data_IF_731781943073
#
_entry.id   IF_731781943073
#
_cell.length_a   1.000
_cell.length_b   1.000
_cell.length_c   1.000
_cell.angle_alpha   90.00
_cell.angle_beta   90.00
_cell.angle_gamma   90.00
#
_symmetry.space_group_name_H-M   'P 1'
#
loop_
_entity.id
_entity.type
_entity.pdbx_description
1 polymer ?
#
# COMPACT_ATOMS: atom_id res chain seq x y z
N UNK A 1 -21.30 4.83 -14.58
CA UNK A 1 -20.52 4.83 -15.47
C UNK A 1 -19.34 5.80 -15.47
N UNK A 2 -18.40 4.85 -14.31
CA UNK A 2 -17.24 5.96 -13.61
C UNK A 2 -18.01 7.13 -12.71
N UNK A 3 -18.77 6.76 -11.60
CA UNK A 3 -18.81 7.29 -10.37
C UNK A 3 -17.84 7.75 -9.82
N UNK A 4 -16.53 7.16 -9.63
CA UNK A 4 -15.41 7.91 -9.66
C UNK A 4 -14.61 7.65 -11.17
N UNK A 5 -14.13 9.19 -11.30
CA UNK A 5 -13.13 9.13 -12.16
C UNK A 5 -11.70 9.55 -11.83
N UNK A 6 -10.62 9.40 -11.87
CA UNK A 6 -8.81 9.88 -11.86
C UNK A 6 -8.91 10.49 -13.16
N UNK A 7 -8.30 11.37 -13.49
CA UNK A 7 -7.77 11.90 -14.67
C UNK A 7 -6.35 11.37 -14.64
N UNK A 8 -5.55 11.71 -13.40
CA UNK A 8 -4.10 11.60 -13.45
C UNK A 8 -3.65 9.69 -13.74
N UNK A 9 -4.14 9.15 -13.20
CA UNK A 9 -4.49 7.58 -13.54
C UNK A 9 -4.94 7.18 -14.83
N UNK A 10 -5.86 7.70 -15.61
CA UNK A 10 -6.86 7.01 -16.32
C UNK A 10 -7.38 5.85 -15.58
N UNK A 11 -8.15 5.95 -14.27
CA UNK A 11 -8.42 4.92 -14.03
C UNK A 11 -10.36 5.54 -13.36
N UNK A 12 -11.71 4.67 -13.60
CA UNK A 12 -12.61 4.49 -13.83
C UNK A 12 -13.25 3.27 -12.93
N UNK A 13 -14.35 3.25 -11.63
CA UNK A 13 -14.58 2.96 -10.45
C UNK A 13 -16.01 3.08 -11.22
N UNK A 14 -16.88 2.66 -10.89
CA UNK A 14 -18.24 2.60 -10.60
C UNK A 14 -18.94 2.48 -8.89
N UNK A 15 -17.78 1.51 -8.17
CA UNK A 15 -18.31 1.15 -6.83
C UNK A 15 -17.62 2.21 -5.85
N UNK A 16 -18.26 3.24 -5.15
CA UNK A 16 -17.84 4.36 -4.74
C UNK A 16 -17.94 4.08 -2.87
N UNK A 17 -18.24 2.47 -2.87
CA UNK A 17 -18.41 2.78 -1.66
C UNK A 17 -16.97 2.28 -1.10
N UNK A 18 -16.09 1.79 -2.41
CA UNK A 18 -14.32 1.45 -1.68
C UNK A 18 -14.09 3.00 -0.80
N UNK A 19 -14.86 3.90 -1.19
CA UNK A 19 -14.25 4.92 -1.17
C UNK A 19 -12.96 5.57 -1.51
N UNK A 20 -12.21 5.66 -2.79
CA UNK A 20 -11.56 5.92 -4.04
C UNK A 20 -10.96 7.27 -3.47
N UNK A 21 -9.48 7.10 -3.46
CA UNK A 21 -8.98 8.43 -3.74
C UNK A 21 -7.50 8.45 -4.05
N UNK A 22 -7.10 9.50 -4.92
CA UNK A 22 -5.83 9.67 -5.55
C UNK A 22 -4.88 10.60 -4.66
N UNK A 23 -3.67 9.96 -4.40
CA UNK A 23 -2.29 10.25 -3.59
C UNK A 23 -1.58 11.08 -4.58
N UNK A 24 -1.72 12.25 -3.98
CA UNK A 24 -0.74 13.12 -5.29
C UNK A 24 0.74 12.97 -5.15
N UNK A 25 1.38 12.61 -4.00
CA UNK A 25 2.66 12.16 -3.78
C UNK A 25 3.00 10.70 -4.24
N UNK A 26 1.68 9.69 -4.41
CA UNK A 26 2.03 8.65 -4.80
C UNK A 26 1.72 8.41 -6.03
N UNK A 27 1.45 8.98 -7.01
CA UNK A 27 0.84 9.22 -7.95
C UNK A 27 -0.28 7.79 -8.83
N UNK A 28 -0.94 7.62 -7.56
CA UNK A 28 -1.68 6.34 -8.05
C UNK A 28 -2.88 6.22 -6.79
N UNK A 29 -4.23 5.65 -7.51
CA UNK A 29 -5.39 5.47 -6.67
C UNK A 29 -5.74 4.41 -5.46
N UNK A 30 -5.46 4.80 -4.47
CA UNK A 30 -5.77 4.22 -3.05
C UNK A 30 -7.42 3.95 -2.95
N UNK A 31 -7.62 2.82 -1.83
CA UNK A 31 -8.99 2.70 -1.25
C UNK A 31 -9.23 2.82 0.25
N UNK A 32 -10.29 3.29 0.71
CA UNK A 32 -10.49 3.34 2.26
C UNK A 32 -10.71 4.55 2.76
N UNK A 33 -11.05 5.63 1.89
CA UNK A 33 -11.13 6.85 1.84
C UNK A 33 -10.10 7.91 2.43
N UNK A 34 -9.33 8.95 1.73
CA UNK A 34 -8.20 9.63 1.57
C UNK A 34 -8.29 10.12 3.03
N UNK A 35 -9.26 10.54 3.99
CA UNK A 35 -9.20 11.21 5.39
C UNK A 35 -8.70 10.44 6.21
N UNK A 36 -8.89 8.72 5.92
CA UNK A 36 -8.17 7.68 6.88
C UNK A 36 -6.39 7.44 6.74
N UNK A 37 -6.25 7.68 5.77
CA UNK A 37 -4.86 8.09 5.55
C UNK A 37 -3.88 9.36 5.45
N UNK A 38 -2.69 9.41 5.70
CA UNK A 38 -1.84 10.18 5.43
C UNK A 38 -0.51 9.74 4.54
N UNK A 39 0.13 10.55 3.45
CA UNK A 39 1.42 9.80 3.23
C UNK A 39 2.64 10.38 4.04
N UNK A 40 3.78 9.59 4.33
CA UNK A 40 4.49 9.38 5.06
C UNK A 40 5.93 10.42 3.81
N UNK A 41 5.94 11.00 4.06
CA UNK A 41 7.30 11.51 2.81
C UNK A 41 8.85 11.41 3.05
N UNK A 42 9.07 10.80 4.00
CA UNK A 42 10.43 10.08 4.41
C UNK A 42 10.38 8.53 4.01
N UNK A 43 8.73 8.07 3.91
CA UNK A 43 9.10 6.49 4.04
C UNK A 43 8.49 6.32 1.85
N UNK A 44 7.88 7.51 1.80
CA UNK A 44 7.84 7.72 -0.12
C UNK A 44 6.38 6.80 -0.28
N UNK A 45 5.04 6.68 1.02
CA UNK A 45 4.40 5.81 1.10
C UNK A 45 3.12 5.78 1.85
N UNK A 46 1.79 5.75 1.42
CA UNK A 46 0.72 5.95 2.45
C UNK A 46 0.47 5.10 3.64
N UNK A 47 0.14 5.63 4.86
CA UNK A 47 -0.11 4.63 5.68
C UNK A 47 -1.93 5.48 6.26
N UNK A 48 -1.91 4.36 6.91
CA UNK A 48 -3.40 4.97 8.01
C UNK A 48 -3.11 5.64 8.86
N UNK A 49 -3.32 6.77 9.23
CA UNK A 49 -3.57 7.59 10.13
C UNK A 49 -3.51 6.74 11.70
N UNK A 50 -3.92 5.77 11.98
CA UNK A 50 -3.66 5.21 13.08
C UNK A 50 -1.98 5.18 13.59
N UNK A 51 -1.64 4.63 12.39
CA UNK A 51 -0.07 4.48 11.96
C UNK A 51 1.16 6.10 12.43
N UNK A 52 0.39 7.12 12.40
CA UNK A 52 0.69 8.17 12.38
C UNK A 52 1.28 8.87 13.67
N UNK A 53 3.46 8.36 13.32
CA UNK A 53 3.89 8.81 14.65
C UNK A 53 3.72 7.36 15.51
N UNK A 54 3.38 6.46 14.62
CA UNK A 54 3.62 5.06 15.45
C UNK A 54 4.59 4.08 14.34
N UNK A 55 4.68 4.09 13.09
CA UNK A 55 5.39 3.23 12.43
C UNK A 55 6.88 3.44 12.31
N UNK A 56 7.36 2.33 12.08
CA UNK A 56 8.85 2.08 11.79
C UNK A 56 9.37 3.16 10.64
N UNK A 57 9.52 4.30 10.71
CA UNK A 57 9.95 5.42 9.20
C UNK A 57 11.10 4.43 8.57
N UNK A 58 11.46 4.00 7.78
CA UNK A 58 12.34 3.27 6.92
C UNK A 58 12.14 3.88 5.99
N UNK A 59 13.26 4.71 5.06
CA UNK A 59 12.61 5.45 4.19
C UNK A 59 13.18 4.01 2.87
N UNK A 60 12.36 4.70 1.64
CA UNK A 60 11.91 3.82 0.56
C UNK A 60 11.63 2.34 0.79
N UNK A 61 10.58 1.92 1.87
CA UNK A 61 9.97 0.92 2.41
C UNK A 61 9.47 0.18 1.82
N UNK A 62 8.60 0.36 0.85
CA UNK A 62 7.96 -0.31 -0.10
C UNK A 62 8.65 -0.09 -1.78
N UNK A 63 9.27 0.69 -1.72
CA UNK A 63 9.72 0.04 -3.04
C UNK A 63 11.27 -0.36 -3.46
N UNK A 64 10.65 -1.54 -3.10
CA UNK A 64 11.12 -2.97 -4.22
C UNK A 64 10.39 -3.78 -3.89
N UNK A 65 10.89 -5.28 -4.36
CA UNK A 65 9.97 -6.07 -4.97
C UNK A 65 10.21 -7.08 -3.81
N UNK A 66 8.83 -8.08 -3.61
CA UNK A 66 8.89 -9.22 -2.85
C UNK A 66 9.48 -9.95 -3.15
N UNK A 67 10.35 -10.24 -1.98
CA UNK A 67 11.15 -11.91 -1.91
C UNK A 67 10.85 -13.05 -2.20
N UNK A 68 9.75 -12.87 -2.52
CA UNK A 68 9.34 -14.56 -2.77
C UNK A 68 8.22 -14.84 -4.05
N UNK A 69 7.20 -13.74 -4.23
CA UNK A 69 6.98 -13.33 -5.72
C UNK A 69 7.37 -12.63 -6.43
N UNK A 70 8.07 -11.87 -6.25
CA UNK A 70 9.13 -10.68 -7.21
C UNK A 70 8.23 -9.86 -7.82
N UNK A 71 6.74 -9.63 -7.37
CA UNK A 71 6.20 -8.64 -7.46
C UNK A 71 6.85 -7.03 -6.84
N UNK A 72 6.28 -5.85 -7.44
CA UNK A 72 7.08 -4.67 -6.96
C UNK A 72 5.66 -4.47 -6.10
N UNK A 73 6.03 -3.93 -4.82
CA UNK A 73 5.26 -3.96 -3.71
C UNK A 73 4.80 -2.40 -3.64
N UNK A 74 5.22 -1.50 -4.35
CA UNK A 74 4.55 -0.19 -4.18
C UNK A 74 3.26 0.06 -4.72
N UNK A 75 3.03 -0.77 -6.35
CA UNK A 75 1.19 -0.74 -6.91
C UNK A 75 0.92 -1.65 -6.78
N UNK A 76 1.80 -3.02 -6.25
CA UNK A 76 0.64 -4.19 -6.09
C UNK A 76 -0.65 -3.86 -5.05
N UNK A 77 -1.40 -4.47 -5.50
CA UNK A 77 -2.91 -4.59 -4.77
C UNK A 77 -3.07 -5.24 -4.07
N UNK A 78 -1.56 -6.53 -3.76
CA UNK A 78 -1.79 -7.27 -2.05
C UNK A 78 -1.46 -6.59 -1.10
N UNK A 79 -1.67 -6.75 -0.11
CA UNK A 79 -1.37 -6.32 1.43
C UNK A 79 -0.13 -6.81 1.50
N UNK A 80 0.35 -5.73 2.48
CA UNK A 80 1.67 -6.42 2.66
C UNK A 80 1.92 -5.36 4.21
N UNK A 81 2.85 -5.81 4.47
CA UNK A 81 2.82 -6.69 6.02
C UNK A 81 4.76 -6.07 6.38
N UNK A 82 5.08 -5.14 7.36
CA UNK A 82 6.34 -5.03 7.77
C UNK A 82 6.83 -5.61 9.03
N UNK A 83 8.00 -6.42 8.66
CA UNK A 83 8.26 -7.61 9.62
C UNK A 83 9.20 -6.54 10.30
N UNK A 84 9.41 -7.47 11.66
CA UNK A 84 10.19 -7.01 12.93
C UNK A 84 11.47 -6.36 12.54
N UNK A 85 12.39 -6.88 11.53
CA UNK A 85 13.46 -6.32 10.80
C UNK A 85 13.58 -5.18 9.88
N UNK A 86 12.50 -4.88 9.47
CA UNK A 86 11.97 -3.41 8.77
C UNK A 86 11.70 -3.77 7.79
N UNK A 87 12.06 -5.03 7.06
CA UNK A 87 11.96 -5.39 5.76
C UNK A 87 9.87 -5.53 5.45
N UNK A 88 9.85 -5.07 4.55
CA UNK A 88 8.42 -5.16 3.79
C UNK A 88 8.34 -6.60 2.69
N UNK A 89 6.85 -6.94 2.88
CA UNK A 89 6.47 -8.09 2.05
C UNK A 89 5.17 -8.40 1.55
N UNK A 90 4.54 -8.92 1.15
CA UNK A 90 3.77 -9.52 0.77
C UNK A 90 2.94 -10.26 2.10
N UNK A 91 1.65 -9.98 2.76
CA UNK A 91 1.40 -10.87 4.51
C UNK A 91 1.19 -11.78 3.41
N UNK A 92 0.56 -12.48 2.65
CA UNK A 92 0.43 -13.95 2.00
C UNK A 92 1.77 -14.93 1.95
N UNK A 93 2.67 -13.96 1.05
CA UNK A 93 3.68 -14.35 1.17
C UNK A 93 4.44 -14.60 2.58
N UNK A 94 4.68 -13.82 3.10
CA UNK A 94 4.88 -14.00 4.64
C UNK A 94 4.29 -15.64 5.32
N UNK A 95 3.12 -15.13 5.00
CA UNK A 95 1.86 -16.86 5.62
C UNK A 95 2.22 -18.02 4.49
N UNK A 96 2.70 -17.82 3.65
CA UNK A 96 3.08 -18.93 2.68
C UNK A 96 4.39 -19.13 3.70
N UNK A 97 5.52 -18.54 3.90
CA UNK A 97 6.50 -19.10 4.26
C UNK A 97 6.41 -19.73 5.59
N UNK A 98 5.48 -19.17 6.39
CA UNK A 98 5.76 -19.54 8.29
C UNK A 98 4.59 -20.82 7.57
N UNK A 99 4.02 -21.34 7.05
CA UNK A 99 3.37 -22.54 6.89
C UNK A 99 4.22 -24.04 6.50
N UNK A 100 5.32 -23.54 5.59
CA UNK A 100 6.41 -24.26 5.35
C UNK A 100 7.63 -24.40 6.86
N UNK A 101 7.39 -23.76 7.72
CA UNK A 101 8.02 -24.41 8.74
C UNK A 101 7.55 -25.28 10.03
N UNK A 102 6.62 -26.41 9.54
CA UNK A 102 6.08 -27.55 10.09
C UNK A 102 6.64 -28.66 9.16
#
# INVERSE_FOLDING_TARGET
MGEYFCGVCGFYDDDIEKAQYQCSDCGICRVGGGETFFHCQKCGSCYSVHLFNKHSCLENSMRHHCSICYEYLFDSMNETTVMKCGHTMHTECLHGMLKHEN
#
